data_IF_291776607774
#
_entry.id   IF_291776607774
#
_cell.length_a   1.000
_cell.length_b   1.000
_cell.length_c   1.000
_cell.angle_alpha   90.00
_cell.angle_beta   90.00
_cell.angle_gamma   90.00
#
_symmetry.space_group_name_H-M   'P 1'
#
loop_
_entity.id
_entity.type
_entity.pdbx_description
1 polymer ?
#
# COMPACT_ATOMS: atom_id res chain seq x y z
N UNK A 1 27.40 -1.97 -1.81
CA UNK A 1 27.77 -0.71 -0.42
C UNK A 1 27.22 -1.02 0.62
N UNK A 2 27.13 -1.36 1.53
CA UNK A 2 26.69 -1.64 2.49
C UNK A 2 26.81 -0.31 3.24
N UNK A 3 25.27 0.83 3.97
CA UNK A 3 25.97 1.61 4.96
C UNK A 3 24.71 1.00 6.17
N UNK A 4 25.99 0.76 7.25
CA UNK A 4 25.13 0.85 8.52
C UNK A 4 25.21 2.49 9.24
N UNK A 5 25.06 3.02 10.27
CA UNK A 5 25.08 3.99 11.10
C UNK A 5 23.78 5.02 10.55
N UNK A 6 22.88 5.06 12.01
CA UNK A 6 22.59 6.06 12.33
C UNK A 6 22.23 5.66 14.10
N UNK A 7 22.95 5.38 15.00
CA UNK A 7 22.31 5.59 16.56
C UNK A 7 22.42 6.93 16.84
N UNK A 8 20.76 6.99 17.16
CA UNK A 8 20.22 8.28 17.56
C UNK A 8 19.43 8.50 18.50
N UNK A 9 19.66 8.35 20.01
CA UNK A 9 18.68 8.22 20.75
C UNK A 9 17.68 9.41 21.22
N UNK A 10 16.95 9.62 20.76
CA UNK A 10 15.69 10.45 20.74
C UNK A 10 14.58 10.03 21.26
N UNK A 11 14.60 10.01 23.01
CA UNK A 11 13.47 9.55 23.55
C UNK A 11 12.27 11.21 23.51
N UNK A 12 11.51 10.99 22.73
CA UNK A 12 10.34 12.28 21.88
C UNK A 12 9.05 11.63 21.54
N UNK A 13 8.31 10.75 22.25
CA UNK A 13 7.08 9.61 22.27
C UNK A 13 6.06 10.56 21.23
N UNK A 14 5.93 10.28 20.47
CA UNK A 14 4.69 9.94 19.53
C UNK A 14 3.63 9.04 19.76
N UNK A 15 2.86 9.07 21.10
CA UNK A 15 2.17 7.84 21.33
C UNK A 15 1.15 7.95 20.45
N UNK A 16 0.62 9.10 19.92
CA UNK A 16 -0.45 9.09 19.18
C UNK A 16 -0.34 8.57 17.78
N UNK A 17 0.59 8.62 17.28
CA UNK A 17 0.92 7.24 15.34
C UNK A 17 0.88 6.31 15.53
N UNK A 18 1.76 5.62 17.17
CA UNK A 18 1.61 4.57 17.07
C UNK A 18 0.78 4.02 17.57
N UNK A 19 -0.27 4.47 18.98
CA UNK A 19 -1.89 4.41 19.54
C UNK A 19 -2.71 4.31 18.21
N UNK A 20 -2.56 5.12 16.76
CA UNK A 20 -3.60 4.95 15.83
C UNK A 20 -3.37 4.00 14.93
N UNK A 21 -2.23 3.46 14.24
CA UNK A 21 -1.85 2.51 13.93
C UNK A 21 -2.21 0.88 14.58
N UNK A 22 -2.18 0.78 15.93
CA UNK A 22 -2.58 -0.17 16.53
C UNK A 22 -4.01 -0.38 17.43
N UNK A 23 -4.60 0.86 16.99
CA UNK A 23 -5.86 0.93 17.50
C UNK A 23 -6.88 0.53 16.25
N UNK A 24 -6.18 0.79 15.27
CA UNK A 24 -7.17 0.24 13.50
C UNK A 24 -6.62 -1.70 13.54
N UNK A 25 -6.35 -1.97 14.32
CA UNK A 25 -6.23 -3.51 14.49
C UNK A 25 -7.25 -4.43 15.63
N UNK A 26 -7.79 -3.15 16.71
CA UNK A 26 -8.44 -3.66 17.24
C UNK A 26 -10.16 -2.93 16.96
N UNK A 27 -10.44 -2.34 16.17
CA UNK A 27 -11.75 -1.77 15.70
C UNK A 27 -12.61 -2.69 14.68
N UNK A 28 -12.30 -3.84 15.31
CA UNK A 28 -13.28 -4.97 14.67
C UNK A 28 -14.32 -5.70 16.00
N UNK A 29 -15.58 -4.86 15.63
CA UNK A 29 -16.97 -5.19 16.48
C UNK A 29 -16.82 -3.91 17.82
N UNK A 30 -17.38 -3.22 17.19
CA UNK A 30 -18.47 -2.63 18.34
C UNK A 30 -19.64 -1.64 17.50
N UNK A 31 -21.24 -1.94 17.22
CA UNK A 31 -22.20 -1.33 17.03
C UNK A 31 -22.75 -0.64 18.06
N UNK A 32 -23.47 0.15 17.96
CA UNK A 32 -24.09 0.83 18.81
C UNK A 32 -23.58 1.72 20.12
N UNK A 33 -24.25 3.53 20.57
CA UNK A 33 -25.41 3.67 19.10
C UNK A 33 -25.10 5.28 19.35
N UNK A 34 -26.07 5.97 18.40
CA UNK A 34 -26.56 7.23 18.83
C UNK A 34 -25.83 8.96 18.13
N UNK A 35 -26.42 9.66 17.55
CA UNK A 35 -26.36 11.10 17.35
C UNK A 35 -25.30 11.32 17.44
N UNK A 36 -24.65 12.16 15.61
CA UNK A 36 -25.11 13.85 15.36
C UNK A 36 -24.95 13.70 13.95
N UNK A 37 -25.39 13.98 13.32
CA UNK A 37 -25.11 15.16 11.96
C UNK A 37 -24.18 14.01 10.58
N UNK A 38 -25.32 13.50 9.65
CA UNK A 38 -24.51 13.00 8.44
C UNK A 38 -23.24 13.13 7.64
N UNK A 39 -22.34 12.48 7.45
CA UNK A 39 -21.39 12.63 6.79
C UNK A 39 -21.37 11.18 6.32
N UNK A 40 -22.17 10.93 5.65
CA UNK A 40 -21.99 9.18 4.91
C UNK A 40 -20.62 8.89 4.65
N UNK A 41 -19.90 7.94 4.91
CA UNK A 41 -18.96 7.21 4.85
C UNK A 41 -18.73 7.00 3.86
N UNK A 42 -18.30 7.80 2.26
CA UNK A 42 -18.24 7.69 1.24
C UNK A 42 -17.08 6.81 1.00
N UNK A 43 -16.97 5.50 1.61
CA UNK A 43 -15.72 4.27 1.69
C UNK A 43 -15.65 4.49 0.04
N UNK A 44 -14.45 5.26 -0.57
CA UNK A 44 -14.16 4.38 -1.60
C UNK A 44 -12.96 5.29 -2.12
N UNK A 45 -12.15 5.25 -3.08
CA UNK A 45 -11.30 5.82 -3.87
C UNK A 45 -11.50 7.31 -4.46
N UNK A 46 -13.00 7.68 -4.45
CA UNK A 46 -13.41 8.61 -4.41
C UNK A 46 -13.13 9.55 -3.52
N UNK A 47 -12.40 9.64 -2.15
CA UNK A 47 -12.86 10.08 -0.91
C UNK A 47 -11.17 10.31 -0.62
N UNK A 48 -10.08 9.80 -1.48
CA UNK A 48 -8.98 10.06 -1.15
C UNK A 48 -8.52 10.97 -1.66
N UNK A 49 -7.93 12.45 -1.16
CA UNK A 49 -7.55 13.40 -1.60
C UNK A 49 -5.90 13.47 -2.64
N UNK A 50 -6.27 13.97 -3.87
CA UNK A 50 -5.56 14.04 -4.41
C UNK A 50 -4.03 14.55 -4.02
N UNK A 51 -2.71 14.25 -4.61
CA UNK A 51 -1.51 14.47 -3.92
C UNK A 51 -1.26 16.05 -4.18
N UNK A 52 -1.89 16.55 -5.37
CA UNK A 52 -1.65 18.34 -5.52
C UNK A 52 -2.37 18.83 -4.46
N UNK A 53 -3.57 18.13 -3.96
CA UNK A 53 -4.27 18.81 -3.33
C UNK A 53 -3.54 18.49 -1.66
N UNK A 54 -3.09 17.81 -1.15
CA UNK A 54 -2.11 17.88 -0.32
C UNK A 54 -0.66 18.39 -0.41
N UNK A 55 -0.35 19.17 -1.23
CA UNK A 55 0.99 19.51 -1.51
C UNK A 55 0.47 20.92 -0.51
N UNK A 56 -0.18 21.44 -0.60
CA UNK A 56 -0.77 22.77 0.13
C UNK A 56 -1.30 22.20 1.89
N UNK A 57 -1.34 21.62 2.27
CA UNK A 57 -1.65 20.60 3.69
C UNK A 57 -0.62 21.46 4.26
N UNK A 58 -0.31 21.44 5.19
CA UNK A 58 0.66 21.94 6.30
C UNK A 58 1.10 20.30 6.79
N UNK A 59 2.41 20.20 6.28
CA UNK A 59 2.96 18.28 7.09
C UNK A 59 2.73 17.98 8.61
N UNK A 60 1.81 17.08 8.75
CA UNK A 60 2.25 16.81 9.82
C UNK A 60 0.80 17.52 10.59
N UNK A 61 -0.11 17.99 9.77
CA UNK A 61 -0.85 18.61 10.63
C UNK A 61 -2.55 17.30 10.82
N UNK A 62 -3.43 17.58 10.91
CA UNK A 62 -4.39 16.87 10.95
C UNK A 62 -5.24 16.28 9.82
N UNK A 63 -5.92 17.45 8.70
CA UNK A 63 -5.72 16.86 7.67
C UNK A 63 -4.93 16.25 6.78
N UNK A 64 -3.53 15.92 6.98
CA UNK A 64 -2.43 15.06 6.51
C UNK A 64 -2.61 13.83 6.90
N UNK A 65 -2.17 13.75 8.59
CA UNK A 65 -2.75 12.60 9.63
C UNK A 65 -4.10 11.79 8.57
N UNK A 66 -5.14 12.43 8.33
CA UNK A 66 -6.40 11.90 8.08
C UNK A 66 -6.19 11.07 6.49
N UNK A 67 -5.51 11.91 5.96
CA UNK A 67 -5.10 11.61 4.57
C UNK A 67 -4.30 10.23 4.03
N UNK A 68 -3.13 10.53 5.40
CA UNK A 68 -2.52 8.84 5.43
C UNK A 68 -3.22 7.69 6.30
N UNK A 69 -4.41 8.08 6.97
CA UNK A 69 -4.74 6.96 7.73
C UNK A 69 -6.16 6.54 6.66
N UNK A 70 -6.71 7.50 5.75
CA UNK A 70 -7.52 6.95 5.10
C UNK A 70 -6.92 6.60 3.55
N UNK A 71 -5.84 6.49 2.77
CA UNK A 71 -5.00 5.97 2.28
C UNK A 71 -4.86 4.56 2.63
N UNK A 72 -4.39 4.45 4.32
CA UNK A 72 -3.54 2.93 4.80
C UNK A 72 -5.23 2.10 4.80
N UNK A 73 -6.29 2.62 5.10
CA UNK A 73 -7.66 2.49 5.24
C UNK A 73 -8.20 1.25 3.67
N UNK A 74 -7.85 2.57 2.75
CA UNK A 74 -8.17 2.12 1.80
C UNK A 74 -7.44 1.06 1.08
N UNK A 75 -6.33 0.95 1.07
CA UNK A 75 -5.77 0.06 0.34
C UNK A 75 -5.91 -1.12 1.08
N UNK A 76 -5.97 -1.35 2.15
CA UNK A 76 -6.64 -2.41 2.82
C UNK A 76 -8.09 -3.25 2.36
N UNK A 77 -8.66 -2.21 2.10
CA UNK A 77 -10.20 -2.41 1.05
C UNK A 77 -10.35 -2.69 -0.11
N UNK A 78 -9.22 -2.32 -0.85
CA UNK A 78 -8.66 -2.55 -2.36
C UNK A 78 -8.27 -3.77 -2.73
N UNK A 79 -7.32 -4.29 -1.51
CA UNK A 79 -6.48 -5.36 -1.33
C UNK A 79 -7.75 -7.13 -1.17
N UNK A 80 -8.98 -6.73 0.03
CA UNK A 80 -9.96 -7.39 -0.12
C UNK A 80 -10.63 -7.99 -1.38
N UNK A 81 -10.89 -6.43 -2.20
CA UNK A 81 -11.68 -6.05 -2.86
C UNK A 81 -11.09 -6.96 -4.88
N UNK A 82 -10.06 -6.80 -4.44
CA UNK A 82 -8.72 -6.61 -6.14
C UNK A 82 -8.44 -8.06 -5.86
N UNK A 83 -7.61 -8.74 -4.83
CA UNK A 83 -6.60 -8.90 -5.01
C UNK A 83 -6.95 -10.73 -4.17
N UNK A 84 -7.04 -11.96 -5.05
CA UNK A 84 -7.04 -13.31 -4.77
C UNK A 84 -6.38 -13.61 -3.10
N UNK A 85 -6.70 -14.40 -1.85
CA UNK A 85 -6.30 -14.46 -0.75
C UNK A 85 -5.13 -14.61 -0.42
N UNK A 86 -4.16 -15.13 -1.04
CA UNK A 86 -2.49 -14.94 -1.18
C UNK A 86 -2.20 -13.76 -1.79
N UNK A 87 -2.41 -13.49 -2.72
CA UNK A 87 -2.01 -12.15 -3.35
C UNK A 87 -2.34 -11.14 -1.71
N UNK A 88 -3.19 -11.02 -0.81
CA UNK A 88 -3.77 -10.14 -0.43
C UNK A 88 -3.10 -10.66 0.98
N UNK A 89 -2.56 -11.05 1.06
CA UNK A 89 -1.97 -11.70 2.56
C UNK A 89 -0.54 -11.58 2.38
N UNK A 90 -0.01 -11.30 1.27
CA UNK A 90 1.35 -10.96 1.14
C UNK A 90 1.46 -9.27 0.97
N UNK A 91 0.36 -9.07 0.39
CA UNK A 91 0.36 -7.49 -0.02
C UNK A 91 -0.19 -6.34 1.05
N UNK A 92 -0.90 -7.18 2.11
CA UNK A 92 -1.57 -6.86 3.48
C UNK A 92 0.18 -6.57 4.27
N UNK A 93 1.10 -7.52 4.69
CA UNK A 93 2.27 -7.67 5.01
C UNK A 93 2.77 -6.83 4.67
N UNK A 94 3.18 -6.49 3.36
CA UNK A 94 3.93 -5.44 2.88
C UNK A 94 3.73 -4.22 2.81
N UNK A 95 2.05 -3.73 3.07
CA UNK A 95 1.60 -2.38 3.36
C UNK A 95 1.72 -2.07 4.77
N UNK A 96 1.63 -3.02 5.97
CA UNK A 96 2.59 -3.03 7.25
C UNK A 96 3.63 -2.32 7.41
N UNK A 97 4.83 -3.03 6.63
CA UNK A 97 6.55 -3.06 6.62
C UNK A 97 6.24 -1.34 6.38
N UNK A 98 5.63 -1.11 4.97
CA UNK A 98 6.19 0.23 4.22
C UNK A 98 5.61 1.24 4.71
N UNK A 99 4.51 1.71 5.44
CA UNK A 99 4.18 2.42 6.88
C UNK A 99 4.27 2.80 7.74
N UNK A 100 4.56 1.68 8.44
CA UNK A 100 5.61 1.37 9.34
C UNK A 100 6.96 2.05 9.27
N UNK A 101 7.92 1.75 8.32
CA UNK A 101 8.85 2.66 7.54
C UNK A 101 8.95 3.96 7.30
N UNK A 102 7.55 4.27 7.06
CA UNK A 102 7.56 5.61 6.71
C UNK A 102 7.22 6.55 7.62
N UNK A 103 6.86 6.10 8.69
CA UNK A 103 5.87 7.06 9.66
C UNK A 103 6.60 8.03 10.19
N UNK A 104 8.10 8.31 10.60
CA UNK A 104 8.88 9.35 10.70
C UNK A 104 9.74 9.73 9.25
N UNK A 105 9.23 9.22 8.07
CA UNK A 105 10.33 9.51 7.06
C UNK A 105 10.09 11.39 7.49
N UNK A 106 11.43 11.90 6.91
CA UNK A 106 10.87 13.23 6.37
C UNK A 106 9.87 13.75 5.60
N UNK A 107 9.42 15.22 5.81
CA UNK A 107 8.08 15.71 4.55
C UNK A 107 8.66 15.30 3.17
N UNK A 108 9.44 15.81 2.92
CA UNK A 108 9.86 15.84 1.33
C UNK A 108 9.28 13.82 0.68
N UNK A 109 10.01 12.78 1.36
CA UNK A 109 9.48 11.52 1.45
C UNK A 109 8.82 11.09 1.90
N UNK A 110 7.87 11.55 2.35
CA UNK A 110 6.50 11.63 3.20
C UNK A 110 5.38 11.93 2.14
N UNK A 111 5.67 12.61 1.36
CA UNK A 111 5.02 13.32 0.00
C UNK A 111 5.23 12.33 -1.38
N UNK A 112 6.43 11.87 -1.35
CA UNK A 112 6.26 11.16 -2.60
C UNK A 112 6.47 10.01 -2.31
N UNK A 113 6.21 9.79 -0.99
CA UNK A 113 5.47 8.21 -0.42
C UNK A 113 3.86 8.34 -0.22
N UNK A 114 3.23 9.56 -0.28
CA UNK A 114 1.88 9.38 -0.63
C UNK A 114 1.30 9.45 -1.92
N UNK A 115 1.99 10.35 -3.04
CA UNK A 115 1.93 9.92 -4.08
C UNK A 115 1.93 8.92 -4.53
N UNK A 116 3.11 8.12 -4.31
CA UNK A 116 3.22 6.82 -5.06
C UNK A 116 2.14 5.86 -4.48
N UNK A 117 1.84 5.55 -3.32
CA UNK A 117 0.60 5.31 -2.93
C UNK A 117 -0.72 5.57 -3.30
N UNK A 118 -1.04 6.97 -3.89
CA UNK A 118 -2.30 6.96 -3.97
C UNK A 118 -2.37 6.55 -5.91
N UNK A 119 -1.32 6.66 -6.59
CA UNK A 119 -0.82 6.01 -8.13
C UNK A 119 -0.76 4.48 -8.29
N UNK A 120 -0.53 3.56 -7.05
CA UNK A 120 -0.81 2.33 -6.67
C UNK A 120 -2.26 1.87 -6.16
N UNK A 121 -3.04 2.77 -5.51
CA UNK A 121 -4.05 2.82 -4.97
C UNK A 121 -5.05 2.61 -6.33
N UNK A 122 -4.77 4.00 -7.09
CA UNK A 122 -5.52 3.73 -8.77
C UNK A 122 -5.08 3.06 -9.69
N UNK A 123 -4.02 2.27 -9.36
CA UNK A 123 -4.10 1.35 -10.95
C UNK A 123 -4.83 0.08 -10.21
N UNK A 124 -4.63 -0.33 -8.33
CA UNK A 124 -4.86 -1.40 -8.05
C UNK A 124 -6.75 -1.54 -8.37
N UNK A 125 -7.32 -0.27 -7.77
CA UNK A 125 -9.20 -0.23 -8.69
C UNK A 125 -9.21 -0.28 -9.47
N UNK A 126 -8.62 0.01 -10.63
CA UNK A 126 -8.74 -0.27 -11.81
C UNK A 126 -8.25 -1.56 -12.56
N UNK A 127 -8.25 -2.67 -11.72
CA UNK A 127 -8.34 -4.17 -11.67
C UNK A 127 -6.39 -4.36 -12.18
N UNK A 128 -6.13 -3.24 -12.04
CA UNK A 128 -4.35 -3.57 -12.51
C UNK A 128 -3.43 -4.13 -11.49
N UNK A 129 -3.36 -5.51 -10.71
CA UNK A 129 -2.90 -6.17 -10.10
C UNK A 129 -1.96 -6.34 -10.38
N UNK A 130 -0.99 -7.00 -11.59
CA UNK A 130 0.44 -7.01 -11.98
C UNK A 130 0.46 -6.43 -13.37
N UNK A 131 1.28 -5.28 -13.63
CA UNK A 131 1.81 -4.47 -14.73
C UNK A 131 2.45 -5.32 -15.34
N UNK A 132 2.27 -5.97 -16.43
CA UNK A 132 3.02 -6.35 -17.41
C UNK A 132 4.26 -5.64 -17.69
N UNK A 133 5.47 -6.20 -18.03
CA UNK A 133 6.27 -5.09 -18.25
C UNK A 133 6.47 -4.48 -19.81
N UNK A 134 6.76 -3.06 -20.06
CA UNK A 134 6.06 -2.70 -20.83
C UNK A 134 7.49 -3.05 -21.92
N UNK A 135 6.81 -2.85 -23.31
CA UNK A 135 7.71 -3.32 -24.46
C UNK A 135 8.91 -2.74 -24.42
N UNK A 136 9.13 -1.16 -24.10
CA UNK A 136 10.65 -0.76 -24.09
C UNK A 136 11.13 -1.08 -22.54
N UNK A 137 10.59 -1.79 -21.51
CA UNK A 137 11.01 -2.31 -20.68
C UNK A 137 11.65 -3.75 -21.10
N UNK A 138 10.80 -4.42 -21.67
CA UNK A 138 11.43 -5.85 -22.67
C UNK A 138 12.43 -5.77 -23.34
N UNK A 139 12.71 -4.70 -24.26
CA UNK A 139 14.00 -4.08 -24.75
C UNK A 139 15.02 -4.06 -24.39
N UNK A 140 15.06 -3.28 -23.11
CA UNK A 140 16.23 -3.07 -22.03
C UNK A 140 16.65 -4.13 -21.47
N UNK A 141 16.44 -5.57 -21.63
CA UNK A 141 16.30 -6.62 -20.85
C UNK A 141 17.80 -6.89 -21.67
N UNK A 142 18.93 -8.15 -20.77
CA UNK A 142 20.04 -8.59 -21.67
C UNK A 142 19.26 -10.14 -22.62
N UNK A 143 19.80 -10.63 -22.81
CA UNK A 143 19.81 -11.78 -23.90
C UNK A 143 19.60 -13.37 -22.85
N UNK A 144 20.83 -13.06 -21.86
CA UNK A 144 20.44 -13.85 -20.23
C UNK A 144 19.31 -13.52 -19.58
N UNK A 145 18.89 -12.71 -19.47
CA UNK A 145 17.67 -12.07 -18.86
C UNK A 145 16.53 -12.99 -19.01
N UNK A 146 16.10 -12.66 -20.54
CA UNK A 146 15.55 -13.15 -21.31
C UNK A 146 14.83 -14.47 -21.42
N UNK A 147 16.35 -15.28 -21.45
CA UNK A 147 16.65 -16.60 -21.19
C UNK A 147 15.74 -17.00 -19.66
N UNK A 148 15.89 -16.13 -18.42
CA UNK A 148 15.77 -16.87 -17.12
C UNK A 148 14.28 -16.94 -17.61
N UNK A 149 13.96 -15.65 -17.96
CA UNK A 149 12.41 -15.11 -17.93
C UNK A 149 11.81 -16.72 -18.81
N UNK A 150 12.25 -16.76 -19.84
CA UNK A 150 11.18 -17.83 -20.33
C UNK A 150 11.49 -19.43 -19.61
N UNK A 151 12.29 -19.92 -18.76
CA UNK A 151 12.33 -20.78 -17.79
C UNK A 151 11.49 -20.65 -16.76
N UNK A 152 11.80 -19.22 -16.40
CA UNK A 152 11.07 -19.22 -14.89
C UNK A 152 9.21 -19.36 -15.51
N UNK A 153 8.59 -18.95 -16.56
CA UNK A 153 8.12 -19.32 -17.09
C UNK A 153 7.21 -20.43 -17.45
N UNK A 154 8.21 -21.27 -18.32
CA UNK A 154 8.00 -22.34 -18.32
C UNK A 154 8.21 -23.66 -17.13
N UNK A 155 8.56 -23.42 -16.34
CA UNK A 155 8.37 -23.77 -14.68
C UNK A 155 7.15 -23.40 -14.25
N UNK A 156 6.46 -22.69 -14.09
CA UNK A 156 5.34 -21.84 -13.66
C UNK A 156 3.90 -22.59 -14.57
N UNK A 157 4.21 -22.99 -15.69
CA UNK A 157 3.31 -23.39 -16.89
C UNK A 157 3.49 -24.79 -16.38
N UNK A 158 4.38 -25.90 -16.05
CA UNK A 158 4.46 -27.24 -15.35
C UNK A 158 3.54 -26.92 -14.26
N UNK A 159 4.42 -26.25 -13.33
CA UNK A 159 3.74 -26.65 -12.36
C UNK A 159 2.26 -26.62 -11.69
N UNK A 160 1.34 -25.86 -12.63
CA UNK A 160 0.26 -24.98 -12.79
C UNK A 160 -1.02 -26.94 -13.57
N UNK A 161 -0.01 -27.43 -14.67
CA UNK A 161 -0.88 -28.34 -14.94
C UNK A 161 -0.65 -29.94 -14.44
N UNK A 162 0.64 -29.75 -13.06
CA UNK A 162 0.55 -31.17 -11.84
C UNK A 162 -0.19 -30.75 -10.34
N UNK A 163 -1.26 -29.36 -10.78
CA UNK A 163 -1.66 -28.93 -9.41
C UNK A 163 -3.45 -29.34 -9.22
N UNK A 164 -4.21 -30.19 -8.87
CA UNK A 164 -5.72 -30.19 -8.80
C UNK A 164 -5.65 -29.39 -8.23
N UNK A 165 -6.41 -28.51 -8.51
CA UNK A 165 -7.48 -27.12 -7.79
C UNK A 165 -6.65 -25.70 -8.00
N UNK A 166 -5.96 -25.30 -9.10
CA UNK A 166 -5.09 -24.19 -8.94
C UNK A 166 -6.38 -23.31 -10.00
N UNK A 167 -7.66 -22.77 -9.48
CA UNK A 167 -8.26 -22.33 -10.49
C UNK A 167 -8.15 -20.95 -10.04
N UNK A 168 -7.79 -19.79 -11.22
CA UNK A 168 -7.68 -18.13 -11.28
C UNK A 168 -9.26 -17.42 -11.38
#
# INVERSE_FOLDING_TARGET
>A
MRLDLCHGRARGMCRGVKQLLLQSVSCVSFSTQANTTGSGCRSGLRALPHPTELSSTLFRSEEWRGAMCHMYRTLYKLHVTKLQPVQREFGNRFIQAEFQRHIDAPEKHARIFYESWYSYAMQLSAGQTSRDMTAEEQRLLTEEQKETLRKLRSHAVQMKQHEPGFSL
#
